data_IF_661100926304
#
_entry.id   IF_661100926304
#
_cell.length_a   1.000
_cell.length_b   1.000
_cell.length_c   1.000
_cell.angle_alpha   90.00
_cell.angle_beta   90.00
_cell.angle_gamma   90.00
#
_symmetry.space_group_name_H-M   'P 1'
#
loop_
_entity.id
_entity.type
_entity.pdbx_description
1 polymer ?
#
# COMPACT_ATOMS: atom_id res chain seq x y z
N UNK A 1 -6.14 -47.15 16.42
CA UNK A 1 -5.80 -47.32 17.81
C UNK A 1 -5.11 -45.49 18.04
N UNK A 2 -5.92 -44.79 18.46
CA UNK A 2 -5.56 -43.01 19.09
C UNK A 2 -4.26 -43.17 20.06
N UNK A 3 -3.11 -43.05 19.79
CA UNK A 3 -2.12 -43.03 20.43
C UNK A 3 -1.89 -41.31 21.34
N UNK A 4 -2.68 -41.41 22.32
CA UNK A 4 -2.84 -40.73 23.81
C UNK A 4 -1.20 -40.06 23.81
N UNK A 5 -0.64 -39.35 22.90
CA UNK A 5 1.07 -39.13 23.28
C UNK A 5 0.38 -38.36 24.47
N UNK A 6 1.02 -38.24 25.63
CA UNK A 6 0.79 -37.40 26.96
C UNK A 6 1.90 -36.52 26.45
N UNK A 7 1.57 -35.20 26.49
CA UNK A 7 2.83 -34.20 26.17
C UNK A 7 3.41 -33.58 26.92
N UNK A 8 4.45 -33.92 27.04
CA UNK A 8 5.70 -33.80 27.53
C UNK A 8 5.59 -32.34 28.10
N UNK A 9 5.16 -31.95 29.33
CA UNK A 9 5.14 -30.64 29.45
C UNK A 9 6.29 -29.87 29.74
N UNK A 10 7.61 -30.27 29.55
CA UNK A 10 8.61 -29.83 29.91
C UNK A 10 9.24 -29.40 28.02
N UNK A 11 8.01 -29.17 26.98
CA UNK A 11 8.58 -29.22 25.76
C UNK A 11 8.05 -27.60 25.86
N UNK A 12 9.56 -26.77 25.45
CA UNK A 12 9.42 -25.51 25.77
C UNK A 12 8.86 -24.92 24.23
N UNK A 13 7.80 -23.75 24.54
CA UNK A 13 7.25 -23.56 22.75
C UNK A 13 8.12 -22.39 22.70
N UNK A 14 8.14 -21.74 21.40
CA UNK A 14 8.75 -20.75 20.80
C UNK A 14 7.87 -19.60 19.99
N UNK A 15 7.46 -20.72 19.07
CA UNK A 15 6.58 -20.40 17.73
C UNK A 15 5.86 -21.84 16.78
N UNK A 16 4.45 -22.00 16.76
CA UNK A 16 4.58 -22.73 16.01
C UNK A 16 4.25 -22.95 14.55
N UNK A 17 5.46 -21.91 14.22
CA UNK A 17 5.91 -22.21 12.64
C UNK A 17 6.99 -22.83 12.21
N UNK A 18 7.35 -23.33 13.65
CA UNK A 18 9.04 -24.53 13.54
C UNK A 18 8.42 -25.92 14.02
N UNK A 19 9.02 -26.75 14.05
CA UNK A 19 8.24 -28.00 13.55
C UNK A 19 8.61 -28.82 15.19
N UNK A 20 7.74 -29.55 15.76
CA UNK A 20 7.88 -29.64 17.24
C UNK A 20 8.67 -30.66 17.58
N UNK A 21 8.98 -30.75 18.76
CA UNK A 21 10.54 -31.83 19.28
C UNK A 21 11.52 -31.45 19.16
N UNK A 22 11.79 -30.09 19.54
CA UNK A 22 12.82 -29.91 20.23
C UNK A 22 13.58 -29.13 21.57
N UNK A 23 14.07 -29.41 22.36
CA UNK A 23 14.36 -28.78 23.56
C UNK A 23 14.74 -27.34 23.52
N UNK A 24 13.48 -26.27 23.48
CA UNK A 24 13.89 -25.45 22.98
C UNK A 24 14.56 -24.12 23.72
N UNK A 25 15.34 -23.29 23.63
CA UNK A 25 16.06 -22.28 24.25
C UNK A 25 15.45 -21.07 24.29
N UNK A 26 14.37 -21.43 25.72
CA UNK A 26 13.46 -20.57 26.36
C UNK A 26 13.78 -19.62 26.08
N UNK A 27 15.10 -18.75 26.67
CA UNK A 27 15.77 -17.57 26.75
C UNK A 27 15.64 -16.66 25.26
N UNK A 28 15.94 -17.63 24.05
CA UNK A 28 15.83 -17.16 22.88
C UNK A 28 14.50 -16.59 22.45
N UNK A 29 13.53 -17.63 22.98
CA UNK A 29 12.39 -16.91 22.05
C UNK A 29 11.33 -16.22 23.48
N UNK A 30 11.81 -16.10 24.14
CA UNK A 30 11.58 -14.75 25.13
C UNK A 30 12.34 -13.91 24.26
N UNK A 31 13.29 -13.62 24.22
CA UNK A 31 13.97 -12.23 23.47
C UNK A 31 13.41 -12.28 22.35
N UNK A 32 13.16 -13.24 21.45
CA UNK A 32 12.73 -12.75 20.39
C UNK A 32 11.09 -12.55 20.54
N UNK A 33 10.07 -12.90 21.43
CA UNK A 33 9.41 -12.40 21.58
C UNK A 33 9.05 -11.05 21.93
N UNK A 34 10.07 -10.70 22.96
CA UNK A 34 10.20 -8.79 23.43
C UNK A 34 10.72 -8.37 22.28
N UNK A 35 11.56 -8.32 21.80
CA UNK A 35 12.30 -7.60 20.35
C UNK A 35 10.96 -7.14 19.66
N UNK A 36 10.38 -8.27 18.71
CA UNK A 36 9.56 -8.19 17.94
C UNK A 36 7.95 -7.06 18.31
N UNK A 37 8.04 -7.73 19.95
CA UNK A 37 6.76 -7.04 20.26
C UNK A 37 7.45 -5.42 20.40
N UNK A 38 8.29 -5.46 20.68
CA UNK A 38 8.68 -3.40 20.98
C UNK A 38 8.44 -3.13 19.35
N UNK A 39 9.07 -3.94 18.31
CA UNK A 39 9.26 -3.85 16.88
C UNK A 39 7.95 -2.98 16.18
N UNK A 40 7.34 -3.74 16.31
CA UNK A 40 6.03 -4.14 15.63
C UNK A 40 4.79 -3.06 16.58
N UNK A 41 5.04 -2.96 17.55
CA UNK A 41 4.02 -2.16 18.59
C UNK A 41 4.58 -0.77 18.20
N UNK A 42 5.63 -0.20 17.74
CA UNK A 42 6.32 1.07 17.62
C UNK A 42 5.87 1.21 16.29
N UNK A 43 5.75 0.12 14.97
CA UNK A 43 5.30 0.54 14.17
C UNK A 43 3.72 1.00 13.80
N UNK A 44 2.96 0.47 14.76
CA UNK A 44 1.59 0.54 15.49
C UNK A 44 1.21 1.45 15.36
N UNK A 45 1.73 2.20 16.51
CA UNK A 45 1.94 3.69 17.61
C UNK A 45 2.11 4.94 15.78
N UNK A 46 3.14 4.32 15.53
CA UNK A 46 3.93 5.04 14.09
C UNK A 46 2.84 5.22 13.11
N UNK A 47 2.37 4.15 12.62
CA UNK A 47 1.00 4.05 11.55
C UNK A 47 -0.18 4.58 11.97
N UNK A 48 -0.70 4.67 13.84
CA UNK A 48 -2.18 5.44 13.74
C UNK A 48 -1.48 6.91 14.06
N UNK A 49 -0.15 7.36 14.59
CA UNK A 49 -0.07 9.05 14.17
C UNK A 49 -0.33 9.31 12.85
N UNK A 50 0.26 8.36 11.84
CA UNK A 50 0.16 8.75 10.50
C UNK A 50 -1.72 9.08 9.77
N UNK A 51 -2.12 7.87 10.43
CA UNK A 51 -3.16 7.71 10.01
C UNK A 51 -4.20 8.97 10.73
N UNK A 52 -4.16 9.29 11.71
CA UNK A 52 -4.63 10.44 12.51
C UNK A 52 -4.53 11.72 11.60
N UNK A 53 -3.82 12.14 11.25
CA UNK A 53 -2.98 13.54 10.61
C UNK A 53 -3.71 13.15 9.27
N UNK A 54 -3.70 12.01 8.51
CA UNK A 54 -4.21 12.10 6.90
C UNK A 54 -5.98 11.44 7.62
N UNK A 55 -6.72 11.56 8.84
CA UNK A 55 -7.95 11.06 8.60
C UNK A 55 -9.02 12.10 8.15
N UNK A 56 -8.86 13.34 7.27
CA UNK A 56 -9.65 13.86 6.46
C UNK A 56 -10.01 13.17 5.24
N UNK A 57 -8.16 12.55 4.87
CA UNK A 57 -8.39 12.19 3.32
C UNK A 57 -8.41 9.98 3.87
N UNK A 58 -9.66 9.95 4.60
CA UNK A 58 -9.64 8.90 4.70
C UNK A 58 -10.05 7.40 3.78
N UNK A 59 -10.65 8.39 2.18
CA UNK A 59 -10.59 7.51 1.46
C UNK A 59 -9.75 7.18 0.29
N UNK A 60 -8.24 7.55 0.43
CA UNK A 60 -7.56 7.60 0.04
C UNK A 60 -6.70 6.68 -0.29
N UNK A 61 -6.05 5.66 -0.79
CA UNK A 61 -5.25 4.63 -1.15
C UNK A 61 -4.21 4.51 0.04
N UNK A 62 -3.45 5.79 0.04
CA UNK A 62 -2.43 6.02 1.14
C UNK A 62 -3.02 5.96 2.99
N UNK A 63 -4.37 6.24 2.57
CA UNK A 63 -4.65 6.08 4.40
C UNK A 63 -5.06 4.64 4.41
N UNK A 64 -5.74 3.66 3.26
CA UNK A 64 -6.27 2.40 3.31
C UNK A 64 -4.86 1.75 3.91
N UNK A 65 -3.93 1.83 3.19
CA UNK A 65 -2.55 1.06 2.57
C UNK A 65 -1.73 1.05 4.16
N UNK A 66 -2.04 2.65 4.63
CA UNK A 66 -1.59 2.49 6.13
C UNK A 66 -2.30 2.19 7.11
N UNK A 67 -3.51 1.78 7.23
CA UNK A 67 -4.25 1.43 7.64
C UNK A 67 -4.12 -0.07 7.98
N UNK A 68 -4.01 -0.44 7.08
CA UNK A 68 -3.63 -2.49 6.56
C UNK A 68 -2.28 -2.31 7.40
N UNK A 69 -1.21 -1.84 7.34
CA UNK A 69 0.24 -1.39 7.46
C UNK A 69 -0.12 -1.23 9.03
N UNK A 70 -0.73 -0.67 9.46
CA UNK A 70 -1.15 -0.14 11.40
C UNK A 70 -2.12 -2.04 11.71
N UNK A 71 -2.78 -2.23 11.24
CA UNK A 71 -3.57 -3.67 11.28
C UNK A 71 -2.43 -5.06 11.45
N UNK A 72 -1.77 -4.88 10.83
CA UNK A 72 -0.30 -5.93 10.51
C UNK A 72 0.19 -5.85 11.94
N UNK A 73 0.88 -4.67 11.72
CA UNK A 73 1.89 -4.33 13.61
C UNK A 73 0.74 -4.83 14.56
N UNK A 74 -0.48 -4.51 14.26
CA UNK A 74 -1.56 -4.76 16.01
C UNK A 74 -1.59 -6.30 16.08
N UNK A 75 -1.93 -6.78 14.92
CA UNK A 75 -2.01 -8.56 14.64
C UNK A 75 -0.70 -9.22 15.47
N UNK A 76 0.44 -8.59 14.58
CA UNK A 76 1.58 -9.21 15.22
C UNK A 76 2.20 -8.72 16.76
N UNK A 77 2.21 -7.44 16.76
CA UNK A 77 1.98 -7.03 18.26
C UNK A 77 1.22 -8.14 19.54
N UNK A 78 -0.34 -8.27 19.04
CA UNK A 78 -1.08 -9.14 19.77
C UNK A 78 -0.56 -10.96 19.98
N UNK A 79 -0.34 -11.45 18.85
CA UNK A 79 0.54 -12.77 18.68
C UNK A 79 1.63 -12.33 19.45
N UNK A 80 2.39 -11.88 19.61
CA UNK A 80 3.97 -11.72 20.42
C UNK A 80 3.39 -11.75 21.85
N UNK A 81 2.65 -10.52 22.33
CA UNK A 81 1.91 -10.99 23.38
C UNK A 81 1.39 -12.32 23.68
N UNK A 82 0.70 -13.03 22.90
CA UNK A 82 0.48 -14.24 23.54
C UNK A 82 1.47 -15.49 23.66
N UNK A 83 2.89 -15.17 22.93
CA UNK A 83 3.93 -15.86 22.36
C UNK A 83 4.60 -15.57 23.98
N UNK A 84 4.68 -14.75 24.88
CA UNK A 84 5.38 -13.94 26.14
C UNK A 84 4.12 -14.48 27.06
N UNK A 85 3.22 -14.78 27.17
CA UNK A 85 2.00 -15.15 27.90
C UNK A 85 2.19 -16.85 27.87
N UNK A 86 2.95 -17.58 27.16
CA UNK A 86 2.86 -19.25 26.50
C UNK A 86 1.79 -19.53 26.07
N UNK A 87 1.03 -18.95 25.79
CA UNK A 87 -0.08 -19.78 24.80
C UNK A 87 0.29 -20.67 24.15
N UNK A 88 -0.34 -22.02 23.92
CA UNK A 88 0.49 -23.07 23.36
C UNK A 88 -0.75 -23.31 22.15
N UNK A 89 -1.82 -22.44 21.65
CA UNK A 89 -3.25 -22.58 21.24
C UNK A 89 -2.68 -21.90 20.08
N UNK A 90 -2.48 -23.27 18.55
CA UNK A 90 -1.75 -23.21 17.45
C UNK A 90 -2.24 -22.41 16.66
N UNK A 91 -3.96 -22.80 16.52
CA UNK A 91 -4.75 -21.62 15.65
C UNK A 91 -4.76 -20.29 15.68
N UNK A 92 -4.87 -19.71 17.09
CA UNK A 92 -5.11 -18.23 17.25
C UNK A 92 -3.69 -17.42 16.95
N UNK A 93 -2.69 -18.49 17.40
CA UNK A 93 -1.18 -17.94 16.56
C UNK A 93 -1.08 -17.83 15.48
N UNK A 94 -1.32 -19.01 14.77
CA UNK A 94 -1.45 -19.26 13.39
C UNK A 94 -2.13 -18.05 12.48
N UNK A 95 -3.71 -17.34 13.23
CA UNK A 95 -4.47 -16.44 12.57
C UNK A 95 -3.94 -15.35 12.61
N UNK A 96 -3.46 -15.23 13.94
CA UNK A 96 -2.71 -13.61 13.89
C UNK A 96 -1.22 -13.35 12.71
N UNK A 97 -0.51 -14.39 12.38
CA UNK A 97 0.34 -14.67 11.81
C UNK A 97 0.09 -14.10 10.07
N UNK A 98 -1.08 -15.22 10.25
CA UNK A 98 -1.19 -15.24 8.68
C UNK A 98 -2.19 -13.75 8.16
N UNK A 99 -2.96 -13.63 9.21
CA UNK A 99 -3.49 -11.97 8.24
C UNK A 99 -2.75 -10.55 8.81
N UNK A 100 -1.98 -11.13 9.72
CA UNK A 100 -0.59 -9.92 10.11
C UNK A 100 -0.14 -9.81 8.11
N UNK A 101 0.77 -10.73 7.77
CA UNK A 101 0.81 -11.09 6.69
C UNK A 101 0.35 -10.56 5.53
N UNK A 102 -1.05 -11.13 5.77
CA UNK A 102 -2.17 -10.86 4.54
C UNK A 102 -2.17 -9.17 4.65
N UNK A 103 -2.16 -8.44 6.07
CA UNK A 103 -2.37 -7.08 5.95
C UNK A 103 -1.29 -6.40 5.02
N UNK A 104 0.03 -6.97 5.53
CA UNK A 104 0.89 -6.18 5.05
C UNK A 104 1.26 -6.65 3.46
N UNK A 105 1.13 -7.62 2.77
CA UNK A 105 1.37 -7.86 1.48
C UNK A 105 -0.28 -6.61 0.95
N UNK A 106 -1.51 -6.94 1.05
CA UNK A 106 -2.44 -5.84 0.63
C UNK A 106 -2.01 -4.69 0.88
N UNK A 107 -1.40 -3.88 1.83
CA UNK A 107 -0.82 -2.98 1.87
C UNK A 107 0.19 -2.24 0.86
N UNK A 108 1.30 -3.01 0.45
CA UNK A 108 1.78 -3.32 -0.65
C UNK A 108 1.28 -2.62 -1.63
N UNK A 109 -0.13 -3.77 -2.18
CA UNK A 109 -0.79 -3.23 -3.03
C UNK A 109 -1.73 -2.35 -3.40
N UNK A 110 -1.98 -1.75 -2.37
CA UNK A 110 -1.98 -0.50 -2.11
C UNK A 110 -1.12 0.46 -2.23
N UNK A 111 -0.18 0.46 -2.28
CA UNK A 111 1.07 1.85 -2.70
C UNK A 111 1.05 1.71 -4.20
N UNK A 112 1.04 0.34 -4.77
CA UNK A 112 1.10 0.41 -5.66
C UNK A 112 -0.30 1.21 -6.40
N UNK A 113 -1.16 1.08 -5.98
CA UNK A 113 -2.38 1.88 -6.72
C UNK A 113 -1.98 3.47 -6.56
N UNK A 114 -1.58 3.67 -5.18
CA UNK A 114 -1.29 4.51 -4.75
C UNK A 114 -0.41 5.43 -6.44
N UNK A 115 0.83 4.93 -6.86
CA UNK A 115 1.28 4.58 -7.68
C UNK A 115 1.39 4.77 -9.08
N UNK A 116 0.12 3.92 -9.54
CA UNK A 116 -0.65 4.12 -10.21
C UNK A 116 -1.69 5.83 -10.59
N UNK A 117 -2.20 5.82 -9.56
CA UNK A 117 -2.58 7.53 -9.43
C UNK A 117 -1.53 8.53 -9.80
N UNK A 118 -0.65 8.31 -9.07
CA UNK A 118 0.88 9.61 -9.34
C UNK A 118 0.99 9.75 -10.74
N UNK A 119 0.90 8.30 -11.45
CA UNK A 119 1.47 8.17 -12.88
C UNK A 119 0.56 8.66 -14.04
N UNK A 120 -0.74 8.06 -13.45
CA UNK A 120 -1.93 8.85 -14.32
C UNK A 120 -1.87 10.55 -14.54
N UNK A 121 -1.45 11.14 -13.26
CA UNK A 121 -1.35 12.45 -13.13
C UNK A 121 -0.69 13.62 -13.60
N UNK A 122 1.00 12.94 -13.65
CA UNK A 122 1.70 13.60 -14.70
C UNK A 122 1.57 13.13 -15.94
N UNK A 123 0.20 13.30 -16.40
CA UNK A 123 0.26 13.33 -17.93
C UNK A 123 1.26 12.71 -18.89
N UNK A 124 1.49 10.91 -18.43
CA UNK A 124 2.41 10.41 -19.55
C UNK A 124 1.73 9.65 -20.70
N UNK A 125 2.36 9.23 -21.76
CA UNK A 125 1.95 9.17 -22.82
C UNK A 125 0.84 8.42 -22.85
N UNK A 126 -0.29 8.40 -24.09
CA UNK A 126 -1.45 7.90 -23.83
C UNK A 126 -1.83 6.62 -24.06
N UNK A 127 -0.46 5.72 -23.97
CA UNK A 127 -0.60 4.13 -24.31
C UNK A 127 -0.16 3.67 -22.95
N UNK A 128 0.46 4.64 -22.12
CA UNK A 128 0.44 4.28 -20.44
C UNK A 128 -1.47 4.36 -19.82
N UNK A 129 -1.58 5.47 -20.07
CA UNK A 129 -3.28 6.02 -19.58
C UNK A 129 -3.96 4.79 -19.77
N UNK A 130 -3.94 3.94 -21.02
CA UNK A 130 -4.60 3.02 -21.15
C UNK A 130 -4.56 2.13 -20.46
N UNK A 131 -3.01 1.12 -20.04
CA UNK A 131 -2.86 0.50 -19.39
C UNK A 131 -3.08 0.16 -17.57
N UNK A 132 -2.87 1.81 -16.99
CA UNK A 132 -2.95 1.61 -15.75
C UNK A 132 -4.39 1.26 -14.92
N UNK A 133 -5.28 2.06 -15.77
CA UNK A 133 -6.80 1.17 -15.52
C UNK A 133 -6.83 0.12 -15.38
N UNK A 134 -6.12 -0.82 -15.80
CA UNK A 134 -6.01 -2.32 -16.37
C UNK A 134 -5.59 -3.09 -14.96
N UNK A 135 -3.82 -2.41 -14.79
CA UNK A 135 -3.34 -2.44 -13.93
C UNK A 135 -4.33 -2.50 -12.24
N UNK A 136 -4.85 -1.20 -12.29
CA UNK A 136 -5.33 -0.83 -11.43
C UNK A 136 -6.57 -1.81 -10.76
N UNK A 137 -7.08 -2.42 -11.48
CA UNK A 137 -8.23 -3.49 -11.34
C UNK A 137 -7.79 -4.74 -10.93
N UNK A 138 -6.27 -5.41 -11.65
CA UNK A 138 -5.87 -5.94 -11.59
C UNK A 138 -5.16 -6.21 -9.63
N UNK A 139 -4.54 -5.02 -9.77
CA UNK A 139 -4.35 -5.34 -7.87
C UNK A 139 -5.47 -5.09 -6.70
N UNK A 140 -6.78 -4.46 -7.06
CA UNK A 140 -7.82 -4.63 -6.52
C UNK A 140 -8.32 -5.98 -6.44
N UNK A 141 -8.56 -6.91 -7.67
CA UNK A 141 -8.73 -8.25 -7.52
C UNK A 141 -7.68 -9.28 -6.82
N UNK A 142 -6.55 -9.00 -6.66
CA UNK A 142 -5.27 -9.51 -6.00
C UNK A 142 -5.04 -9.37 -4.96
N UNK A 143 -5.65 -8.02 -4.29
CA UNK A 143 -6.27 -7.62 -2.88
C UNK A 143 -7.40 -8.21 -2.51
N UNK A 144 -8.97 -8.62 -3.26
CA UNK A 144 -9.77 -9.39 -2.36
C UNK A 144 -9.33 -10.85 -2.38
N UNK A 145 -9.10 -11.13 -3.42
CA UNK A 145 -8.81 -13.06 -3.57
C UNK A 145 -7.64 -13.33 -2.31
N UNK A 146 -6.64 -12.00 -1.98
CA UNK A 146 -5.62 -12.37 -1.15
C UNK A 146 -6.35 -12.68 0.36
N UNK A 147 -7.54 -11.85 0.99
CA UNK A 147 -8.31 -11.94 1.95
C UNK A 147 -8.82 -13.09 1.94
N UNK A 148 -9.73 -13.58 0.80
CA UNK A 148 -10.60 -14.77 -0.02
C UNK A 148 -10.14 -16.18 0.91
N UNK A 149 -8.64 -16.38 0.15
CA UNK A 149 -7.43 -17.19 0.02
C UNK A 149 -7.29 -17.35 1.81
N UNK A 150 -6.67 -16.15 2.50
CA UNK A 150 -6.11 -16.59 3.73
C UNK A 150 -7.23 -16.65 4.86
N UNK A 151 -8.65 -16.61 4.76
CA UNK A 151 -9.70 -16.94 5.12
C UNK A 151 -10.03 -18.23 4.86
N UNK A 152 -10.61 -18.95 3.64
CA UNK A 152 -10.39 -20.52 3.29
C UNK A 152 -9.02 -21.04 4.31
N UNK A 153 -8.06 -20.80 4.13
CA UNK A 153 -6.60 -21.33 4.49
C UNK A 153 -6.12 -21.25 5.83
N UNK A 154 -7.34 -20.53 6.91
CA UNK A 154 -7.42 -20.42 7.95
C UNK A 154 -8.44 -20.99 8.65
N UNK A 155 -9.50 -21.58 8.15
CA UNK A 155 -10.58 -21.86 8.18
C UNK A 155 -10.70 -23.64 8.08
N UNK A 156 -9.71 -23.73 6.69
CA UNK A 156 -9.37 -25.40 6.63
C UNK A 156 -8.12 -25.52 7.17
N UNK A 157 -7.06 -25.13 7.73
CA UNK A 157 -6.23 -25.51 8.78
C UNK A 157 -4.95 -25.39 7.30
N UNK A 158 -4.56 -24.85 6.22
CA UNK A 158 -3.49 -24.83 5.81
C UNK A 158 -2.05 -25.23 5.83
N UNK A 159 -2.11 -26.49 4.92
CA UNK A 159 -0.32 -26.79 5.31
C UNK A 159 0.60 -25.90 4.92
N UNK A 160 1.56 -25.66 5.80
CA UNK A 160 2.69 -24.63 6.16
C UNK A 160 3.30 -24.62 4.39
N UNK A 161 3.35 -25.48 3.31
CA UNK A 161 3.72 -25.47 1.49
C UNK A 161 2.87 -24.70 1.58
N UNK A 162 1.40 -24.83 1.61
CA UNK A 162 0.53 -24.53 0.34
C UNK A 162 -0.03 -22.78 0.97
N UNK A 163 0.85 -22.72 2.38
CA UNK A 163 0.70 -21.13 2.62
C UNK A 163 1.57 -20.31 2.14
N UNK A 164 2.86 -21.61 2.04
CA UNK A 164 4.16 -20.60 1.56
C UNK A 164 3.95 -19.88 0.19
N UNK A 165 3.39 -21.28 -0.70
CA UNK A 165 3.47 -21.11 -2.13
C UNK A 165 2.49 -20.03 -2.05
N UNK A 166 1.18 -20.13 -1.26
CA UNK A 166 0.53 -19.41 -1.57
C UNK A 166 0.70 -17.50 -1.84
N UNK A 167 1.85 -17.46 -0.78
CA UNK A 167 2.52 -15.96 0.16
C UNK A 167 3.31 -15.93 -1.40
N UNK A 168 4.10 -16.75 -1.43
CA UNK A 168 5.40 -16.51 -2.73
C UNK A 168 4.49 -15.96 -4.16
N UNK A 169 3.56 -16.54 -3.87
CA UNK A 169 2.74 -16.41 -5.73
C UNK A 169 2.34 -14.57 -5.53
N UNK A 170 2.36 -13.80 -4.50
CA UNK A 170 1.35 -12.84 -4.03
C UNK A 170 2.86 -12.00 -3.99
N UNK A 171 3.93 -12.21 -3.45
CA UNK A 171 4.60 -11.31 -3.41
C UNK A 171 5.70 -11.25 -4.50
N UNK A 172 6.05 -12.73 -5.82
CA UNK A 172 6.84 -12.29 -6.73
C UNK A 172 5.30 -11.54 -7.59
N UNK A 173 4.14 -11.54 -7.62
CA UNK A 173 3.17 -10.65 -8.19
C UNK A 173 3.56 -9.51 -8.11
N UNK A 174 3.78 -8.62 -6.80
CA UNK A 174 3.83 -7.76 -6.59
C UNK A 174 5.43 -7.41 -7.03
N UNK A 175 6.25 -7.74 -6.82
CA UNK A 175 7.87 -7.47 -7.30
C UNK A 175 7.73 -7.40 -8.89
N UNK A 176 6.71 -7.94 -9.78
CA UNK A 176 6.75 -7.93 -11.16
C UNK A 176 5.83 -6.63 -11.20
N UNK A 177 4.73 -6.25 -10.82
CA UNK A 177 3.93 -5.07 -10.70
C UNK A 177 4.98 -3.99 -10.20
N UNK A 178 5.89 -4.25 -9.25
CA UNK A 178 7.14 -2.38 -9.15
C UNK A 178 8.00 -2.69 -10.34
N UNK A 179 8.25 -3.65 -11.08
CA UNK A 179 9.32 -3.43 -11.91
C UNK A 179 8.62 -2.92 -13.42
N UNK A 180 7.34 -3.33 -13.65
CA UNK A 180 6.61 -2.68 -14.85
C UNK A 180 6.51 -1.43 -14.62
N UNK A 181 5.29 -1.01 -13.72
CA UNK A 181 5.40 0.51 -12.97
C UNK A 181 6.32 1.34 -12.90
N UNK A 182 7.70 0.60 -12.52
CA UNK A 182 9.04 1.30 -12.42
C UNK A 182 9.54 1.10 -13.79
N UNK A 183 9.88 0.68 -14.69
CA UNK A 183 10.26 0.22 -15.82
C UNK A 183 9.26 1.47 -16.62
N UNK A 184 7.87 2.18 -16.31
CA UNK A 184 7.20 2.45 -17.40
C UNK A 184 7.10 3.52 -16.80
N UNK A 185 7.60 4.56 -15.85
CA UNK A 185 8.66 5.83 -15.19
C UNK A 185 9.81 5.71 -15.63
N UNK A 186 10.73 4.44 -15.58
CA UNK A 186 11.62 5.12 -16.21
C UNK A 186 11.88 5.55 -17.90
N UNK A 187 11.28 4.97 -18.52
CA UNK A 187 11.03 5.03 -19.96
C UNK A 187 10.84 6.31 -20.54
N UNK A 188 9.33 6.80 -19.91
CA UNK A 188 8.74 7.65 -20.10
C UNK A 188 9.76 9.26 -19.55
N UNK A 189 10.23 8.80 -18.24
CA UNK A 189 10.77 9.69 -17.77
C UNK A 189 12.15 9.91 -18.22
N UNK A 190 12.77 8.68 -19.11
CA UNK A 190 14.27 8.93 -20.19
C UNK A 190 13.68 9.87 -21.58
N UNK A 191 12.58 9.93 -22.18
CA UNK A 191 12.32 10.82 -23.17
C UNK A 191 12.39 12.03 -22.64
N UNK A 192 11.63 12.19 -21.70
CA UNK A 192 11.26 13.47 -21.74
C UNK A 192 12.07 14.11 -20.88
N UNK A 193 13.35 13.56 -20.36
CA UNK A 193 14.68 14.11 -19.65
C UNK A 193 15.69 14.46 -21.02
N UNK A 194 15.28 14.11 -22.18
CA UNK A 194 16.27 15.00 -23.38
C UNK A 194 16.09 15.92 -24.14
N UNK A 195 14.38 16.27 -23.64
CA UNK A 195 13.68 17.20 -24.21
C UNK A 195 13.34 18.48 -23.67
N UNK A 196 13.09 18.26 -22.19
CA UNK A 196 12.82 19.62 -21.45
C UNK A 196 13.91 20.63 -20.82
N UNK A 197 15.21 20.21 -21.26
CA UNK A 197 16.23 20.51 -20.47
C UNK A 197 16.36 22.02 -19.90
N UNK A 198 15.61 22.95 -20.69
CA UNK A 198 15.36 24.56 -20.02
C UNK A 198 14.41 25.11 -19.40
N UNK A 199 13.96 24.74 -18.23
CA UNK A 199 12.76 24.82 -17.31
C UNK A 199 12.77 24.85 -15.91
N UNK A 200 12.61 25.79 -15.45
CA UNK A 200 12.42 25.50 -13.65
C UNK A 200 11.15 24.51 -13.23
N UNK A 201 10.50 24.52 -14.14
CA UNK A 201 9.86 23.42 -13.92
C UNK A 201 9.45 21.83 -14.06
N UNK A 202 10.74 21.49 -15.18
CA UNK A 202 11.26 20.53 -15.65
C UNK A 202 12.30 20.06 -14.60
N UNK A 203 13.00 20.81 -13.81
CA UNK A 203 13.84 20.78 -12.52
C UNK A 203 12.96 20.18 -11.43
N UNK A 204 12.05 20.78 -11.20
CA UNK A 204 11.19 20.31 -9.52
C UNK A 204 10.30 19.04 -10.13
N UNK A 205 10.50 18.64 -11.44
CA UNK A 205 9.99 17.29 -11.73
C UNK A 205 10.57 16.07 -11.73
N UNK A 206 11.75 16.82 -12.49
CA UNK A 206 12.88 15.96 -12.03
C UNK A 206 13.39 15.13 -10.57
N UNK A 207 13.72 16.25 -9.77
CA UNK A 207 13.18 16.01 -8.36
C UNK A 207 12.61 15.03 -7.61
N UNK A 208 11.50 15.08 -8.00
CA UNK A 208 10.44 14.48 -7.41
C UNK A 208 10.57 13.04 -8.24
N UNK A 209 10.73 12.95 -9.69
CA UNK A 209 10.72 11.47 -10.01
C UNK A 209 12.04 10.79 -9.87
N UNK A 210 13.04 11.09 -9.14
CA UNK A 210 14.34 10.80 -8.68
C UNK A 210 14.09 10.82 -7.35
N UNK A 211 12.90 11.09 -6.37
CA UNK A 211 12.92 10.60 -5.04
C UNK A 211 12.17 9.65 -5.34
N UNK A 212 10.97 9.56 -6.35
CA UNK A 212 10.08 8.51 -6.43
C UNK A 212 10.64 7.17 -7.10
N UNK A 213 11.61 7.04 -7.74
CA UNK A 213 12.43 5.96 -8.24
C UNK A 213 13.75 5.75 -7.19
N UNK A 214 13.59 6.34 -6.30
CA UNK A 214 14.93 5.77 -5.21
C UNK A 214 13.60 5.27 -4.32
N UNK A 215 12.53 5.47 -3.68
CA UNK A 215 11.60 4.65 -3.03
C UNK A 215 11.52 3.71 -3.62
N UNK A 216 11.21 3.06 -5.03
CA UNK A 216 10.64 1.90 -5.68
C UNK A 216 12.25 0.77 -5.09
N UNK A 217 13.40 1.67 -5.48
CA UNK A 217 14.19 0.65 -5.66
C UNK A 217 14.48 0.18 -4.11
N UNK A 218 13.92 0.62 -2.95
CA UNK A 218 13.58 0.16 -1.99
C UNK A 218 12.94 -0.84 -1.26
N UNK A 219 11.90 -0.41 -1.98
CA UNK A 219 10.28 -0.95 -1.99
C UNK A 219 10.91 -2.50 -2.52
N UNK A 220 11.47 -2.20 -3.93
CA UNK A 220 11.63 -3.55 -4.55
C UNK A 220 12.41 -4.52 -3.98
N UNK A 221 13.44 -3.69 -3.79
CA UNK A 221 14.69 -4.41 -2.79
C UNK A 221 14.56 -5.14 -1.46
N UNK A 222 13.50 -4.64 -0.38
CA UNK A 222 13.04 -5.12 0.52
C UNK A 222 11.47 -6.52 0.18
N UNK A 223 11.15 -6.17 -0.89
CA UNK A 223 10.46 -7.09 -1.38
C UNK A 223 11.26 -8.72 -1.72
N UNK A 224 12.06 -8.40 -3.05
CA UNK A 224 12.73 -9.52 -3.44
C UNK A 224 13.30 -10.28 -2.24
N UNK A 225 13.89 -9.45 -1.31
CA UNK A 225 14.51 -10.15 -0.03
C UNK A 225 13.54 -10.57 0.40
N UNK A 226 12.36 -10.22 0.94
CA UNK A 226 11.85 -11.48 1.57
C UNK A 226 11.02 -12.30 0.99
N UNK A 227 10.92 -12.87 -0.49
CA UNK A 227 10.87 -13.37 -1.68
C UNK A 227 12.04 -14.29 -1.67
N UNK A 228 13.03 -14.18 -1.57
CA UNK A 228 14.35 -15.23 -1.52
C UNK A 228 14.28 -15.75 -0.09
N UNK A 229 13.59 -15.25 0.75
CA UNK A 229 14.16 -15.89 1.97
C UNK A 229 12.63 -16.83 2.08
N UNK A 230 11.86 -16.39 1.59
CA UNK A 230 10.39 -17.38 1.87
C UNK A 230 10.59 -18.35 1.09
N UNK A 231 11.29 -18.30 0.14
CA UNK A 231 11.86 -19.40 -0.90
C UNK A 231 13.16 -20.27 -0.54
N UNK A 232 14.12 -19.50 0.36
CA UNK A 232 15.39 -20.41 0.77
C UNK A 232 14.69 -20.88 2.40
N UNK A 233 13.97 -20.27 2.89
CA UNK A 233 13.33 -20.37 4.25
C UNK A 233 12.68 -21.90 4.21
N UNK A 234 12.01 -22.45 2.33
CA UNK A 234 11.57 -23.53 2.51
C UNK A 234 12.33 -24.77 2.32
N UNK A 235 13.57 -24.66 1.74
CA UNK A 235 14.19 -25.63 1.29
C UNK A 235 15.39 -25.97 2.73
N UNK A 236 15.28 -24.57 3.58
CA UNK A 236 16.28 -25.04 4.91
C UNK A 236 15.45 -25.39 5.96
N UNK A 237 15.59 -26.52 7.00
CA UNK A 237 14.57 -26.35 8.34
C UNK A 237 16.13 -26.69 9.44
N UNK A 238 15.50 -25.88 9.94
CA UNK A 238 16.75 -25.89 11.36
C UNK A 238 16.96 -26.68 12.05
N UNK A 239 18.16 -27.83 12.32
CA UNK A 239 18.35 -29.04 12.66
C UNK A 239 18.62 -28.91 14.32
N UNK A 240 18.77 -27.63 15.16
CA UNK A 240 19.00 -27.66 16.18
C UNK A 240 18.60 -26.15 17.00
N UNK A 241 18.35 -26.00 18.06
CA UNK A 241 17.59 -24.46 18.83
C UNK A 241 18.13 -23.78 18.07
N UNK A 242 19.14 -23.04 18.92
CA UNK A 242 20.30 -22.50 17.74
C UNK A 242 19.86 -21.61 16.20
N UNK A 243 19.76 -23.00 15.65
CA UNK A 243 19.28 -22.10 13.80
C UNK A 243 17.86 -22.08 14.38
N UNK A 244 17.01 -23.11 15.09
CA UNK A 244 15.82 -22.55 15.11
C UNK A 244 15.16 -21.20 15.55
N UNK A 245 16.15 -20.17 16.75
CA UNK A 245 15.96 -19.30 16.94
C UNK A 245 16.38 -18.35 16.04
N UNK A 246 17.66 -18.72 15.53
CA UNK A 246 18.07 -17.98 14.30
C UNK A 246 17.16 -17.46 13.29
N UNK A 247 16.66 -18.86 13.05
CA UNK A 247 15.84 -18.51 11.55
C UNK A 247 14.32 -17.74 11.38
N UNK A 248 13.99 -17.88 12.73
CA UNK A 248 12.93 -16.85 13.49
C UNK A 248 13.03 -15.68 13.39
N UNK A 249 14.69 -14.91 13.89
CA UNK A 249 14.85 -13.84 13.74
C UNK A 249 15.19 -12.96 12.50
N UNK A 250 15.68 -14.12 11.43
CA UNK A 250 15.69 -14.03 10.56
C UNK A 250 14.30 -13.73 9.40
N UNK A 251 13.79 -14.45 10.26
CA UNK A 251 12.06 -14.29 9.30
C UNK A 251 11.52 -13.49 9.92
N UNK A 252 11.34 -12.74 11.10
CA UNK A 252 10.71 -11.89 11.15
C UNK A 252 11.17 -10.43 10.93
N UNK A 253 12.60 -10.50 10.90
CA UNK A 253 13.43 -9.17 10.40
C UNK A 253 13.40 -8.71 9.04
N UNK A 254 13.44 -10.10 7.94
CA UNK A 254 12.82 -9.34 6.89
C UNK A 254 11.68 -9.33 6.62
N UNK A 255 10.27 -9.20 7.35
CA UNK A 255 9.03 -8.51 7.89
C UNK A 255 9.15 -7.46 7.89
N UNK A 256 10.13 -7.14 9.25
CA UNK A 256 10.22 -5.52 9.86
C UNK A 256 10.74 -4.77 8.61
N UNK A 257 11.92 -5.22 7.75
CA UNK A 257 12.36 -4.56 7.04
C UNK A 257 11.04 -3.79 5.63
N UNK A 258 10.69 -5.11 5.59
CA UNK A 258 9.97 -4.75 4.44
C UNK A 258 8.47 -3.14 5.32
N UNK A 259 7.73 -3.58 6.39
CA UNK A 259 7.19 -2.84 7.06
C UNK A 259 7.93 -1.05 6.94
N UNK A 260 8.91 -1.38 7.44
CA UNK A 260 9.69 -0.15 7.66
C UNK A 260 9.68 0.51 5.85
N UNK A 261 10.16 -0.31 5.40
CA UNK A 261 10.33 0.65 4.05
C UNK A 261 9.16 0.95 3.06
N UNK A 262 7.82 0.39 3.41
CA UNK A 262 7.00 0.82 3.28
C UNK A 262 6.49 1.95 4.30
N UNK A 263 6.98 2.26 5.15
CA UNK A 263 7.01 3.18 6.39
C UNK A 263 7.41 4.57 5.46
N UNK A 264 8.63 4.49 4.76
CA UNK A 264 9.73 5.45 4.68
C UNK A 264 8.73 5.94 3.06
N UNK A 265 8.22 4.82 2.29
CA UNK A 265 7.29 5.06 0.63
C UNK A 265 5.87 6.15 1.33
N UNK A 266 5.02 5.77 2.29
CA UNK A 266 4.41 6.21 2.65
C UNK A 266 4.35 7.64 3.78
N UNK A 267 5.25 8.39 3.08
CA UNK A 267 5.36 9.83 3.80
C UNK A 267 4.45 10.83 4.20
N UNK A 268 3.13 11.23 4.85
CA UNK A 268 2.36 12.07 4.38
C UNK A 268 2.97 12.97 4.05
N UNK A 269 2.54 13.95 2.91
CA UNK A 269 2.85 15.06 2.36
C UNK A 269 2.90 16.20 3.68
N UNK A 270 4.47 16.89 3.80
CA UNK A 270 4.52 18.27 4.98
C UNK A 270 3.64 19.02 4.80
N UNK A 271 2.95 19.42 3.87
CA UNK A 271 2.17 20.79 3.32
C UNK A 271 1.09 20.98 3.26
N UNK A 272 0.20 19.38 4.50
CA UNK A 272 -0.88 20.30 4.99
C UNK A 272 -1.10 21.02 6.17
N UNK A 273 0.31 21.04 6.73
CA UNK A 273 0.22 22.33 7.88
C UNK A 273 0.51 23.68 7.57
N UNK A 274 0.91 23.87 6.17
CA UNK A 274 0.47 25.08 5.54
C UNK A 274 -0.27 25.88 5.25
N UNK A 275 -1.56 24.70 4.48
CA UNK A 275 -2.53 25.74 3.84
C UNK A 275 -3.17 26.02 4.70
N UNK A 276 -3.77 26.13 6.18
CA UNK A 276 -4.40 26.37 7.39
C UNK A 276 -3.95 27.91 7.55
N UNK A 277 -2.70 28.16 6.97
CA UNK A 277 -1.98 29.37 7.44
C UNK A 277 -2.04 31.09 6.74
N UNK A 278 -2.06 30.29 5.50
CA UNK A 278 -1.89 31.52 4.20
C UNK A 278 -3.33 31.19 3.41
N UNK A 279 -4.20 31.87 3.92
CA UNK A 279 -5.52 32.36 2.97
C UNK A 279 -5.43 33.93 2.87
N UNK A 280 -5.86 34.91 1.79
CA UNK A 280 -5.54 35.78 1.67
C UNK A 280 -3.73 36.30 1.73
N UNK A 281 -3.21 36.07 -0.07
CA UNK A 281 -3.87 37.26 -0.85
C UNK A 281 -2.90 36.89 -2.13
N UNK A 282 -2.98 37.28 -3.13
CA UNK A 282 -2.12 37.38 -4.21
C UNK A 282 -1.81 36.15 -4.92
N UNK A 283 -1.80 35.43 -6.31
CA UNK A 283 -1.81 36.30 -7.39
C UNK A 283 -2.16 35.11 -8.61
N UNK A 284 -3.01 35.87 -9.60
CA UNK A 284 -3.58 35.00 -10.89
C UNK A 284 -2.11 34.23 -12.03
N UNK A 285 -2.42 33.44 -12.91
CA UNK A 285 -1.97 32.90 -13.81
C UNK A 285 -1.03 32.31 -14.37
N UNK A 286 -0.02 31.68 -13.49
CA UNK A 286 0.89 30.56 -13.58
C UNK A 286 0.64 28.83 -13.12
N UNK A 287 -0.75 29.09 -12.50
CA UNK A 287 -0.92 28.02 -11.39
C UNK A 287 -2.03 26.54 -12.00
N UNK A 288 -2.60 26.43 -13.51
CA UNK A 288 -3.31 25.49 -14.05
C UNK A 288 -2.22 24.25 -13.96
N UNK A 289 -1.09 24.12 -14.34
CA UNK A 289 0.05 22.78 -13.73
C UNK A 289 0.09 22.70 -12.08
N UNK A 290 0.61 23.76 -11.55
CA UNK A 290 0.86 23.46 -10.45
C UNK A 290 -0.13 23.43 -9.38
N UNK A 291 -1.19 24.01 -9.64
CA UNK A 291 -2.38 23.67 -9.01
C UNK A 291 -3.24 22.21 -9.23
N UNK A 292 -2.98 21.52 -10.64
CA UNK A 292 -3.26 20.54 -10.34
C UNK A 292 -2.72 19.76 -9.96
N UNK A 293 -1.06 19.58 -9.79
CA UNK A 293 -0.29 19.39 -9.00
C UNK A 293 -0.41 19.49 -7.71
N UNK A 294 -0.85 20.26 -7.19
CA UNK A 294 -1.31 20.66 -5.56
C UNK A 294 -2.23 19.86 -5.32
N UNK A 295 -3.35 19.62 -6.23
CA UNK A 295 -4.40 18.94 -5.76
C UNK A 295 -4.54 17.22 -5.93
N UNK A 296 -2.99 17.46 -6.16
CA UNK A 296 -2.90 15.71 -6.45
C UNK A 296 -2.11 15.26 -4.65
N UNK A 297 -2.39 16.33 -3.82
CA UNK A 297 -2.13 16.22 -2.32
C UNK A 297 -3.46 16.50 -2.03
N UNK A 298 -4.46 16.03 -1.95
CA UNK A 298 -5.62 15.97 -1.22
C UNK A 298 -7.16 17.37 -2.27
N UNK A 299 -7.73 16.48 -2.34
CA UNK A 299 -9.51 17.16 -2.85
C UNK A 299 -9.33 17.27 -4.10
N UNK A 300 -10.59 17.13 -4.79
CA UNK A 300 -11.88 16.70 -4.72
C UNK A 300 -12.59 16.16 -5.65
N UNK A 301 -13.30 15.07 -5.37
CA UNK A 301 -14.52 14.66 -6.51
C UNK A 301 -15.95 15.46 -6.16
N UNK A 302 -16.24 16.19 -7.19
CA UNK A 302 -17.05 17.01 -7.56
C UNK A 302 -17.93 16.13 -8.16
N UNK A 303 -18.67 15.30 -8.22
CA UNK A 303 -20.17 14.93 -8.90
C UNK A 303 -21.27 16.20 -7.85
N UNK A 304 -21.28 17.16 -8.83
CA UNK A 304 -22.95 18.35 -8.70
C UNK A 304 -23.80 17.41 -9.39
N UNK A 305 -24.36 16.55 -8.55
CA UNK A 305 -26.26 15.85 -9.21
C UNK A 305 -27.04 16.78 -8.47
N UNK A 306 -27.03 18.05 -9.53
CA UNK A 306 -28.38 18.84 -9.11
C UNK A 306 -28.89 18.87 -10.54
N UNK A 307 -29.37 17.82 -10.77
CA UNK A 307 -30.76 18.25 -12.17
C UNK A 307 -32.05 18.27 -11.52
N UNK A 308 -32.19 19.40 -11.58
CA UNK A 308 -33.58 20.75 -11.55
C UNK A 308 -34.23 20.01 -13.19
N UNK A 309 -35.04 19.26 -13.05
CA UNK A 309 -36.09 19.11 -14.03
C UNK A 309 -37.28 19.51 -13.31
N UNK A 310 -37.34 20.95 -14.32
CA UNK A 310 -38.76 21.87 -13.91
C UNK A 310 -39.15 21.49 -15.44
N UNK A 311 -40.03 21.10 -15.31
CA UNK A 311 -40.88 21.19 -16.45
C UNK A 311 -42.11 20.94 -16.16
N UNK A 312 -43.08 22.06 -15.98
CA UNK A 312 -44.63 22.51 -16.08
C UNK A 312 -45.27 23.29 -17.16
N UNK A 313 -46.07 23.56 -17.28
CA UNK A 313 -46.49 23.62 -18.60
C UNK A 313 -47.45 25.08 -18.68
N UNK A 314 -47.22 26.13 -19.42
CA UNK A 314 -48.08 26.63 -20.22
C UNK A 314 -48.12 27.32 -21.38
N UNK A 315 -48.89 27.29 -22.59
CA UNK A 315 -49.26 27.98 -23.65
C UNK A 315 -49.61 29.15 -24.12
N UNK A 316 -49.20 30.13 -24.98
CA UNK A 316 -50.13 31.51 -25.40
C UNK A 316 -49.34 32.67 -25.55
N UNK A 317 -49.21 32.24 -26.96
CA UNK A 317 -49.63 33.06 -28.05
C UNK A 317 -49.61 34.62 -28.32
N UNK A 318 -49.58 34.94 -29.45
CA UNK A 318 -49.20 36.39 -29.78
C UNK A 318 -47.86 37.05 -30.43
N UNK A 319 -47.30 36.79 -31.66
CA UNK A 319 -48.10 38.12 -32.53
C UNK A 319 -46.98 39.66 -32.23
N UNK A 320 -45.92 39.69 -32.59
CA UNK A 320 -46.20 40.47 -33.64
C UNK A 320 -44.72 40.75 -34.28
N UNK A 321 -44.58 41.14 -35.50
CA UNK A 321 -43.45 42.46 -36.01
C UNK A 321 -42.74 43.04 -35.88
N UNK A 322 -41.62 43.69 -35.72
CA UNK A 322 -41.04 44.67 -37.19
C UNK A 322 -39.53 44.93 -37.11
N UNK A 323 -38.53 43.84 -38.06
CA UNK A 323 -37.63 44.19 -38.94
C UNK A 323 -37.39 45.89 -38.38
N UNK A 324 -36.46 46.07 -38.32
CA UNK A 324 -35.41 46.42 -39.78
C UNK A 324 -33.28 45.87 -39.32
N UNK A 325 -32.61 45.84 -40.39
CA UNK A 325 -30.98 45.47 -40.28
C UNK A 325 -31.23 46.48 -41.93
N UNK A 326 -29.69 47.09 -41.90
CA UNK A 326 -29.16 47.91 -42.95
C UNK A 326 -29.02 49.01 -43.25
N UNK A 327 -27.85 49.62 -43.25
CA UNK A 327 -26.89 50.55 -43.98
C UNK A 327 -27.73 51.70 -44.99
N UNK A 328 -27.25 53.20 -44.86
CA UNK A 328 -26.80 53.84 -45.69
C UNK A 328 -25.87 53.27 -46.60
N UNK A 329 -25.85 53.52 -48.00
CA UNK A 329 -25.06 54.49 -48.60
C UNK A 329 -25.54 54.61 -49.85
N UNK A 330 -25.01 55.84 -50.55
CA UNK A 330 -25.02 56.45 -51.70
C UNK A 330 -25.60 55.86 -53.01
N UNK A 331 -25.91 56.25 -53.95
CA UNK A 331 -25.60 56.92 -55.69
C UNK A 331 -26.51 57.36 -56.08
N UNK A 332 -26.15 58.97 -57.13
CA UNK A 332 -26.75 60.02 -57.62
C UNK A 332 -27.70 60.86 -56.69
#
# INVERSE_FOLDING_TARGET
MSTTTTVDVSQCYCDPSTPWGYDCHESGCRAYAAVFFLFFFGMTIECGRRLWILRKNYKTATFISLAQLGGAGFFFSIRHILLMAKVREVFSLGFFLLFSIAFIISSYLWILIVWCNIIIQVNFSKAIQRILPIIRYFIIFLNVSLFIGFTIGVAIYWPWQATNIWIAIYVFSEAILFFILGFLIWRDYNEVSHISAHGKMAEETYKKVKKVTKLAIYAIASSILVAVYLWAGSMWHPTNDGENVLWLFIQRGTLCLMMVSMLICLTPPTNLKKQNGETATQTTKSSKFTTKMRDLAFSKDDESDDGDVEKGATPGNGEDKVVSVSQGTSNA
#
